data_IF_492724692132
#
_entry.id   IF_492724692132
#
_cell.length_a   1.000
_cell.length_b   1.000
_cell.length_c   1.000
_cell.angle_alpha   90.00
_cell.angle_beta   90.00
_cell.angle_gamma   90.00
#
_symmetry.space_group_name_H-M   'P 1'
#
loop_
_entity.id
_entity.type
_entity.pdbx_description
1 polymer ?
#
# COMPACT_ATOMS: atom_id res chain seq x y z
N UNK A 1 5.83 -5.49 30.80
CA UNK A 1 6.91 -6.13 30.39
C UNK A 1 6.82 -6.52 28.44
N UNK A 2 7.08 -5.70 27.86
CA UNK A 2 6.94 -6.40 26.43
C UNK A 2 7.38 -7.69 26.18
N UNK A 3 6.70 -8.07 25.70
CA UNK A 3 6.54 -9.49 25.41
C UNK A 3 7.48 -9.55 23.80
N UNK A 4 8.65 -9.98 23.56
CA UNK A 4 9.47 -9.75 22.37
C UNK A 4 8.97 -10.83 21.40
N UNK A 5 7.57 -10.56 20.15
CA UNK A 5 7.26 -11.18 19.29
C UNK A 5 8.59 -11.81 18.64
N UNK A 6 8.40 -13.14 18.21
CA UNK A 6 9.63 -13.70 17.05
C UNK A 6 9.01 -13.30 15.88
N UNK A 7 8.04 -12.58 15.51
CA UNK A 7 7.50 -12.33 14.22
C UNK A 7 7.46 -10.82 13.78
N UNK A 8 7.80 -10.68 12.36
CA UNK A 8 7.54 -9.26 12.47
C UNK A 8 6.28 -8.93 11.19
N UNK A 9 5.63 -7.78 11.54
CA UNK A 9 4.11 -7.29 10.89
C UNK A 9 4.42 -6.00 10.19
N UNK A 10 4.33 -6.48 8.71
CA UNK A 10 4.47 -5.75 7.91
C UNK A 10 3.01 -5.34 7.05
N UNK A 11 2.86 -4.25 7.26
CA UNK A 11 1.34 -3.36 6.93
C UNK A 11 1.15 -2.51 5.68
N UNK A 12 0.81 -2.80 4.43
CA UNK A 12 0.50 -1.63 3.66
C UNK A 12 -0.35 -0.99 3.75
N UNK A 13 -0.09 0.73 4.02
CA UNK A 13 -0.69 1.50 3.91
C UNK A 13 -1.52 2.41 2.61
N UNK A 14 -3.00 2.18 2.80
CA UNK A 14 -3.56 2.30 1.59
C UNK A 14 -4.21 3.72 2.02
N UNK A 15 -5.55 4.15 1.68
CA UNK A 15 -6.75 4.80 1.52
C UNK A 15 -6.93 4.56 2.91
N UNK A 16 -7.72 4.03 3.39
CA UNK A 16 -7.85 3.47 4.69
C UNK A 16 -7.45 3.31 5.81
N UNK A 17 -6.01 3.83 5.64
CA UNK A 17 -4.87 3.60 6.88
C UNK A 17 -4.06 4.85 6.52
N UNK A 18 -4.74 6.16 6.13
CA UNK A 18 -4.00 7.50 6.37
C UNK A 18 -3.69 8.50 6.92
N UNK A 19 -4.98 8.06 8.29
CA UNK A 19 -5.10 9.08 9.05
C UNK A 19 -4.06 8.81 10.22
N UNK A 20 -3.73 10.19 10.57
CA UNK A 20 -3.18 9.31 12.56
C UNK A 20 -3.44 9.00 13.46
N UNK A 21 -4.59 8.75 13.57
CA UNK A 21 -5.42 8.01 14.56
C UNK A 21 -5.30 6.11 13.96
N UNK A 22 -5.60 6.03 12.39
CA UNK A 22 -5.41 4.73 12.61
C UNK A 22 -4.10 4.12 12.30
N UNK A 23 -2.94 5.35 11.92
CA UNK A 23 -1.94 5.03 11.80
C UNK A 23 -0.55 4.48 13.35
N UNK A 24 -1.29 5.28 14.22
CA UNK A 24 -1.33 5.49 15.55
C UNK A 24 -1.58 3.93 16.32
N UNK A 25 -2.82 3.71 16.13
CA UNK A 25 -2.68 2.05 16.23
C UNK A 25 -2.83 0.99 15.65
N UNK A 26 -2.17 1.53 14.52
CA UNK A 26 -1.31 -0.04 13.76
C UNK A 26 -0.18 0.39 15.01
N UNK A 27 0.48 1.25 14.87
CA UNK A 27 1.83 1.28 15.69
C UNK A 27 2.01 0.51 17.11
N UNK A 28 0.63 1.26 17.73
CA UNK A 28 0.31 0.84 19.16
C UNK A 28 0.00 -0.72 18.73
N UNK A 29 -0.42 -1.24 18.04
CA UNK A 29 -1.45 -2.89 18.21
C UNK A 29 0.06 -3.72 17.24
N UNK A 30 0.81 -3.27 16.76
CA UNK A 30 2.44 -3.71 16.82
C UNK A 30 3.18 -3.96 15.56
N UNK A 31 2.44 -2.90 14.78
CA UNK A 31 3.05 -2.70 13.24
C UNK A 31 4.56 -2.66 13.38
N UNK A 32 5.62 -3.11 12.80
CA UNK A 32 6.91 -3.38 12.97
C UNK A 32 7.67 -2.11 11.79
N UNK A 33 6.93 -2.40 10.10
CA UNK A 33 7.13 -2.01 9.32
C UNK A 33 5.78 -1.20 8.17
N UNK A 34 5.97 0.03 8.11
CA UNK A 34 4.79 0.61 7.06
C UNK A 34 5.54 0.45 5.52
N UNK A 35 4.32 -0.65 5.23
CA UNK A 35 4.62 -0.49 3.51
C UNK A 35 4.14 0.66 3.04
N UNK A 36 4.94 1.41 2.22
CA UNK A 36 4.24 2.19 1.25
C UNK A 36 4.37 1.86 -0.38
N UNK A 37 3.55 2.26 -1.10
CA UNK A 37 3.49 0.99 -2.33
C UNK A 37 3.72 2.57 -3.43
N UNK A 38 4.76 2.62 -3.95
CA UNK A 38 5.31 3.34 -5.01
C UNK A 38 4.71 3.88 -6.67
N UNK A 39 3.85 2.28 -6.78
CA UNK A 39 3.27 2.37 -7.90
C UNK A 39 2.00 2.84 -7.67
N UNK A 40 1.11 3.20 -6.46
CA UNK A 40 -0.06 3.89 -6.52
C UNK A 40 0.48 5.41 -5.83
N UNK A 41 1.38 6.07 -5.39
CA UNK A 41 1.49 6.97 -4.91
C UNK A 41 2.40 7.64 -5.82
N UNK A 42 2.12 9.29 -5.40
CA UNK A 42 2.51 10.53 -5.94
C UNK A 42 4.02 10.88 -4.65
N UNK A 43 5.22 11.41 -5.07
CA UNK A 43 6.60 11.46 -4.26
C UNK A 43 5.79 12.25 -3.36
N UNK A 44 4.55 13.50 -2.90
CA UNK A 44 4.13 13.87 -2.22
C UNK A 44 3.22 13.03 -1.06
N UNK A 45 2.59 12.44 -1.61
CA UNK A 45 1.80 11.47 -0.75
C UNK A 45 2.88 10.20 -0.33
N UNK A 46 3.60 9.79 -0.96
CA UNK A 46 4.52 9.02 0.18
C UNK A 46 5.61 9.98 1.39
N UNK A 47 5.58 10.88 0.82
CA UNK A 47 6.56 12.16 1.83
C UNK A 47 5.47 12.31 3.00
N UNK A 48 4.33 12.54 2.53
CA UNK A 48 3.36 12.97 3.74
C UNK A 48 2.75 11.62 4.55
N UNK A 49 3.06 10.39 4.23
CA UNK A 49 2.98 9.18 4.65
C UNK A 49 4.09 9.01 5.54
N UNK A 50 5.65 8.70 5.32
CA UNK A 50 6.95 8.91 5.71
C UNK A 50 6.64 9.82 6.96
N UNK A 51 6.38 10.86 6.75
CA UNK A 51 6.17 12.22 7.83
C UNK A 51 5.46 11.54 8.94
N UNK A 52 4.05 11.01 8.33
CA UNK A 52 3.20 10.76 9.22
C UNK A 52 3.47 9.57 10.28
N UNK A 53 3.82 8.32 9.54
CA UNK A 53 4.38 7.15 10.24
C UNK A 53 5.59 7.61 11.26
N UNK A 54 6.98 8.16 11.02
CA UNK A 54 7.78 8.67 11.38
C UNK A 54 7.32 9.63 13.07
N UNK A 55 5.81 10.39 12.96
CA UNK A 55 5.43 11.17 14.18
C UNK A 55 5.15 9.76 14.90
N UNK A 56 3.85 9.06 14.57
CA UNK A 56 3.00 8.18 15.06
C UNK A 56 4.28 7.51 16.03
N UNK A 57 5.33 6.87 15.55
CA UNK A 57 6.41 5.81 15.90
C UNK A 57 6.93 6.42 16.69
N UNK A 58 7.47 8.32 16.98
CA UNK A 58 8.17 9.08 17.73
C UNK A 58 7.13 8.74 19.36
N UNK A 59 5.72 9.36 18.88
CA UNK A 59 4.18 9.82 19.74
C UNK A 59 3.94 8.24 20.56
N UNK A 60 4.41 7.21 19.75
CA UNK A 60 4.33 5.90 20.89
C UNK A 60 5.26 5.35 21.18
N UNK A 61 5.92 5.64 20.94
CA UNK A 61 7.78 5.84 21.46
C UNK A 61 7.78 3.99 21.25
N UNK A 62 7.76 3.23 19.71
CA UNK A 62 7.74 2.61 19.47
C UNK A 62 8.57 2.92 18.12
N UNK A 63 10.02 2.02 17.73
CA UNK A 63 9.98 2.52 16.19
C UNK A 63 9.98 1.32 15.31
N UNK A 64 9.26 2.17 14.28
CA UNK A 64 8.85 1.86 13.09
C UNK A 64 9.05 2.11 11.75
N UNK A 65 9.96 0.73 11.10
CA UNK A 65 10.49 1.28 9.60
C UNK A 65 9.71 1.09 8.76
N UNK A 66 10.06 1.76 7.83
CA UNK A 66 10.00 2.70 6.05
C UNK A 66 10.07 1.19 5.37
N UNK A 67 9.11 0.68 4.43
CA UNK A 67 9.54 -0.07 3.21
C UNK A 67 9.18 1.00 1.88
N UNK A 68 9.81 0.96 1.54
CA UNK A 68 9.36 1.56 -0.13
C UNK A 68 9.08 0.60 -1.23
N UNK A 69 8.17 0.36 -1.87
CA UNK A 69 7.99 -0.70 -2.66
C UNK A 69 8.01 -0.24 -3.93
N UNK A 70 9.17 -0.38 -4.62
CA UNK A 70 9.61 0.23 -5.85
C UNK A 70 8.91 -0.16 -7.24
N UNK A 71 8.42 0.67 -7.85
CA UNK A 71 7.74 0.04 -9.31
C UNK A 71 8.79 -0.30 -9.84
N UNK A 72 8.47 -1.68 -10.57
CA UNK A 72 9.48 -1.98 -11.56
C UNK A 72 8.91 -2.36 -12.78
N UNK A 73 9.35 -2.60 -13.94
CA UNK A 73 9.06 -3.44 -15.14
C UNK A 73 7.78 -4.03 -14.81
N UNK A 74 6.73 -3.92 -15.02
CA UNK A 74 5.47 -5.09 -14.99
C UNK A 74 4.74 -5.10 -16.09
N UNK A 75 4.47 -6.17 -16.67
CA UNK A 75 3.55 -6.33 -17.19
C UNK A 75 2.37 -6.59 -16.81
N UNK A 76 1.34 -5.15 -17.46
CA UNK A 76 -0.15 -4.92 -16.97
C UNK A 76 -1.25 -4.84 -18.52
N UNK A 77 -2.38 -4.93 -17.99
CA UNK A 77 -2.91 -4.61 -19.03
C UNK A 77 -3.44 -3.33 -19.35
N UNK A 78 -3.15 -2.97 -20.95
CA UNK A 78 -3.76 -1.19 -20.79
C UNK A 78 -5.22 -1.51 -20.77
N UNK A 79 -5.68 -0.34 -20.93
CA UNK A 79 -6.75 0.54 -20.91
C UNK A 79 -8.15 -0.25 -21.87
N UNK A 80 -9.00 -0.58 -20.82
CA UNK A 80 -10.36 -1.46 -21.38
C UNK A 80 -10.87 -0.81 -22.20
N UNK A 81 -11.39 -1.36 -23.60
CA UNK A 81 -12.28 -0.87 -24.59
C UNK A 81 -13.70 -0.35 -24.01
N UNK A 82 -13.68 1.50 -23.90
CA UNK A 82 -14.47 2.02 -23.51
C UNK A 82 -14.29 2.78 -22.33
N UNK A 83 -12.81 2.52 -21.97
CA UNK A 83 -12.46 3.28 -20.82
C UNK A 83 -12.68 3.46 -19.14
N UNK A 84 -13.57 2.17 -19.16
CA UNK A 84 -14.16 1.43 -17.70
C UNK A 84 -14.29 0.56 -17.56
N UNK A 85 -14.71 0.17 -16.03
CA UNK A 85 -14.84 -1.49 -15.60
C UNK A 85 -15.78 -2.26 -16.81
N UNK A 86 -15.41 -3.65 -16.61
CA UNK A 86 -16.18 -4.78 -17.94
C UNK A 86 -16.43 -5.53 -16.96
N UNK A 87 -17.44 -5.62 -17.05
CA UNK A 87 -18.08 -7.15 -16.20
C UNK A 87 -17.95 -8.11 -17.04
N UNK A 88 -17.28 -9.36 -16.45
CA UNK A 88 -17.12 -10.68 -16.74
C UNK A 88 -17.90 -11.67 -16.50
N UNK A 89 -18.73 -12.06 -17.18
CA UNK A 89 -19.99 -13.22 -17.08
C UNK A 89 -19.12 -14.41 -17.02
N UNK A 90 -20.16 -15.43 -16.62
CA UNK A 90 -19.47 -16.31 -16.34
C UNK A 90 -19.62 -17.54 -17.51
N UNK A 91 -18.64 -18.16 -17.98
CA UNK A 91 -18.76 -18.96 -18.95
C UNK A 91 -18.41 -17.78 -20.30
N UNK A 92 -18.32 -16.59 -20.11
CA UNK A 92 -18.65 -15.71 -21.14
C UNK A 92 -17.02 -15.94 -21.68
N UNK A 93 -16.99 -15.98 -23.36
CA UNK A 93 -15.36 -15.59 -24.11
C UNK A 93 -15.08 -13.88 -23.95
N UNK A 94 -13.46 -14.08 -23.42
CA UNK A 94 -13.04 -12.83 -23.23
C UNK A 94 -11.87 -12.55 -23.93
N UNK A 95 -11.18 -12.14 -24.44
CA UNK A 95 -10.04 -11.74 -25.30
C UNK A 95 -8.96 -10.66 -24.65
N UNK A 96 -8.09 -11.23 -24.58
CA UNK A 96 -6.53 -10.13 -23.86
C UNK A 96 -6.14 -10.42 -25.68
N UNK A 97 -5.84 -9.33 -25.99
CA UNK A 97 -4.75 -9.39 -27.03
C UNK A 97 -3.95 -7.97 -26.92
N UNK A 98 -2.97 -7.84 -27.62
CA UNK A 98 -2.04 -6.41 -27.93
C UNK A 98 -3.16 -5.11 -28.69
N UNK A 99 -2.84 -3.89 -28.42
CA UNK A 99 -3.72 -3.22 -29.04
C UNK A 99 -3.47 -3.05 -30.14
N UNK A 100 -4.76 -3.45 -31.32
CA UNK A 100 -4.93 -3.64 -32.57
C UNK A 100 -5.00 -2.49 -32.87
N UNK A 101 -4.22 -1.61 -33.59
CA UNK A 101 -4.71 0.01 -34.05
C UNK A 101 -5.15 -0.27 -35.60
#
# INVERSE_FOLDING_TARGET
>A
MTQRRKVKIVATLGPASRSPDVVSEMVAAGMDLARLNCSHSSHDELEEMATLVRGCSRAVERPVGLLLDLAGPKLRTGKLKGGGPVTLERDAEFVIGPDIV
#
